data_IF_064484949941
#
_entry.id   IF_064484949941
#
_cell.length_a   1.000
_cell.length_b   1.000
_cell.length_c   1.000
_cell.angle_alpha   90.00
_cell.angle_beta   90.00
_cell.angle_gamma   90.00
#
_symmetry.space_group_name_H-M   'P 1'
#
loop_
_entity.id
_entity.type
_entity.pdbx_description
1 polymer ?
#
# COMPACT_ATOMS: atom_id res chain seq x y z
N UNK A 1 1.17 -11.67 -5.45
CA UNK A 1 0.76 -10.89 -4.80
C UNK A 1 0.09 -9.74 -5.36
N UNK A 2 -1.56 -8.99 -4.49
CA UNK A 2 -1.89 -8.10 -5.42
C UNK A 2 -1.61 -6.71 -4.54
N UNK A 3 -1.27 -5.79 -5.38
CA UNK A 3 -1.11 -4.69 -4.41
C UNK A 3 -2.85 -3.41 -4.60
N UNK A 4 -2.60 -2.82 -4.02
CA UNK A 4 -4.00 -1.62 -3.75
C UNK A 4 -3.74 -0.32 -3.54
N UNK A 5 -3.49 0.43 -4.30
CA UNK A 5 -3.27 1.90 -3.88
C UNK A 5 -4.37 2.56 -3.36
N UNK A 6 -4.29 3.15 -2.29
CA UNK A 6 -5.41 4.20 -1.90
C UNK A 6 -5.22 5.46 -2.54
N UNK A 7 -6.73 5.81 -2.62
CA UNK A 7 -6.80 7.13 -3.19
C UNK A 7 -6.36 8.46 -2.53
N UNK A 8 -5.71 8.63 -1.79
CA UNK A 8 -4.16 9.65 -1.38
C UNK A 8 -3.29 9.83 -2.44
N UNK A 9 -3.09 8.32 -2.95
CA UNK A 9 -2.10 8.28 -4.28
C UNK A 9 -3.04 8.97 -5.83
N UNK A 10 -2.24 8.96 -6.64
CA UNK A 10 -2.11 8.89 -8.06
C UNK A 10 -2.19 7.65 -8.63
N UNK A 11 -4.01 7.37 -9.37
CA UNK A 11 -4.25 6.21 -10.18
C UNK A 11 -2.62 6.32 -11.38
N UNK A 12 -2.40 7.26 -11.87
CA UNK A 12 -1.57 7.03 -12.75
C UNK A 12 -0.06 6.31 -12.23
N UNK A 13 0.34 6.91 -10.98
CA UNK A 13 1.46 6.07 -10.60
C UNK A 13 0.78 4.28 -9.88
N UNK A 14 -0.01 4.27 -9.58
CA UNK A 14 -0.58 2.57 -9.47
C UNK A 14 0.03 1.96 -10.97
N UNK A 15 -0.87 2.56 -12.18
CA UNK A 15 -0.70 1.97 -13.45
C UNK A 15 0.74 1.83 -13.43
N UNK A 16 1.74 3.03 -13.42
CA UNK A 16 2.59 3.03 -13.84
C UNK A 16 3.60 1.69 -13.29
N UNK A 17 3.70 1.82 -11.70
CA UNK A 17 3.90 0.22 -11.02
C UNK A 17 3.78 -0.62 -11.47
N UNK A 18 2.36 -0.87 -11.80
CA UNK A 18 1.61 -2.06 -12.69
C UNK A 18 2.38 -2.59 -14.19
N UNK A 19 2.16 -1.65 -14.53
CA UNK A 19 3.57 -1.49 -16.03
C UNK A 19 4.73 -1.97 -15.60
N UNK A 20 5.70 -1.65 -14.44
CA UNK A 20 7.12 -1.70 -14.53
C UNK A 20 7.13 -3.17 -13.56
N UNK A 21 5.69 -3.38 -12.89
CA UNK A 21 6.40 -5.04 -12.07
C UNK A 21 5.73 -6.10 -13.34
N UNK A 22 5.62 -6.04 -14.48
CA UNK A 22 5.69 -7.20 -15.77
C UNK A 22 6.15 -7.79 -15.65
N UNK A 23 7.65 -7.48 -15.06
CA UNK A 23 8.92 -8.43 -15.02
C UNK A 23 8.73 -8.72 -14.20
N UNK A 24 8.47 -9.03 -12.76
CA UNK A 24 8.21 -9.38 -11.22
C UNK A 24 7.16 -11.04 -11.30
N UNK A 25 7.24 -11.81 -11.24
CA UNK A 25 6.29 -12.89 -11.21
C UNK A 25 5.71 -13.11 -10.06
N UNK A 26 6.35 -12.90 -8.60
CA UNK A 26 5.62 -12.47 -7.41
C UNK A 26 4.41 -11.06 -7.12
N UNK A 27 4.27 -10.42 -8.43
CA UNK A 27 3.26 -9.35 -8.87
C UNK A 27 2.38 -9.98 -9.42
N UNK A 28 1.07 -10.37 -9.07
CA UNK A 28 0.13 -10.53 -9.86
C UNK A 28 -0.91 -8.96 -10.51
N UNK A 29 -1.14 -8.46 -9.58
CA UNK A 29 -1.73 -7.37 -9.52
C UNK A 29 -1.42 -5.89 -8.88
N UNK A 30 -1.78 -5.30 -9.67
CA UNK A 30 -1.56 -3.43 -9.13
C UNK A 30 -3.04 -2.72 -9.70
N UNK A 31 -3.39 -2.31 -8.49
CA UNK A 31 -4.62 -1.32 -8.79
C UNK A 31 -4.81 -0.38 -8.15
N UNK A 32 -5.70 0.51 -8.37
CA UNK A 32 -5.62 1.85 -7.64
C UNK A 32 -7.07 1.74 -6.94
N UNK A 33 -7.55 2.57 -6.51
CA UNK A 33 -9.04 2.39 -5.76
C UNK A 33 -10.10 2.75 -6.34
N UNK A 34 -9.67 3.81 -7.51
CA UNK A 34 -11.30 4.06 -8.24
C UNK A 34 -11.34 2.88 -9.70
N UNK A 35 -10.29 2.09 -9.62
CA UNK A 35 -10.71 0.89 -10.45
C UNK A 35 -11.77 0.01 -10.22
N UNK A 36 -12.08 -0.13 -9.10
CA UNK A 36 -12.96 -1.10 -8.16
C UNK A 36 -14.00 -0.17 -7.47
N UNK A 37 -13.39 0.72 -7.07
CA UNK A 37 -14.82 1.60 -5.92
C UNK A 37 -14.91 3.67 -6.64
N UNK A 38 -15.79 3.39 -5.68
CA UNK A 38 -15.98 4.78 -5.65
C UNK A 38 -14.61 6.03 -5.15
N UNK A 39 -14.69 6.86 -6.36
CA UNK A 39 -13.74 8.11 -4.84
C UNK A 39 -13.20 8.09 -3.69
N UNK A 40 -14.45 9.11 -3.41
CA UNK A 40 -15.02 8.70 -1.96
C UNK A 40 -15.76 7.54 -1.15
N UNK A 41 -15.41 6.06 -1.02
CA UNK A 41 -16.17 5.26 -1.01
C UNK A 41 -14.86 4.80 0.66
N UNK A 42 -15.49 4.46 1.52
CA UNK A 42 -15.21 4.54 3.21
C UNK A 42 -14.26 3.66 3.27
N UNK A 43 -13.03 3.67 3.96
CA UNK A 43 -12.00 3.00 4.22
C UNK A 43 -12.36 1.25 4.90
N UNK A 44 -13.41 1.34 5.51
CA UNK A 44 -14.40 0.17 6.60
C UNK A 44 -14.81 -0.54 5.17
N UNK A 45 -15.39 0.08 4.19
CA UNK A 45 -16.49 -0.58 3.23
C UNK A 45 -15.57 -1.13 2.71
N UNK A 46 -14.38 -0.87 1.49
CA UNK A 46 -13.13 -1.52 0.37
C UNK A 46 -12.38 -1.94 0.97
N UNK A 47 -11.74 -2.19 2.66
CA UNK A 47 -11.09 -3.07 3.03
C UNK A 47 -11.56 -4.65 3.41
N UNK A 48 -12.97 -4.11 3.89
CA UNK A 48 -14.10 -5.66 3.94
C UNK A 48 -14.22 -6.60 2.60
N UNK A 49 -14.30 -5.21 1.40
CA UNK A 49 -14.92 -5.98 0.06
C UNK A 49 -13.73 -6.57 -0.44
N UNK A 50 -12.32 -6.09 -0.32
CA UNK A 50 -11.07 -6.49 -1.11
C UNK A 50 -10.81 -7.80 -0.20
N UNK A 51 -11.28 -8.53 1.24
CA UNK A 51 -11.10 -9.54 1.71
C UNK A 51 -11.81 -10.59 1.26
N UNK A 52 -12.88 -10.68 -0.10
CA UNK A 52 -13.44 -11.54 -0.57
C UNK A 52 -12.60 -12.28 -1.65
N UNK A 53 -11.39 -11.60 -2.33
CA UNK A 53 -10.85 -12.06 -3.44
C UNK A 53 -9.16 -11.91 -2.79
N UNK A 54 -9.07 -12.09 -1.54
CA UNK A 54 -7.91 -12.81 -0.68
C UNK A 54 -7.23 -11.61 -0.22
N UNK A 55 -5.67 -11.85 0.17
CA UNK A 55 -5.03 -10.79 0.96
C UNK A 55 -4.56 -10.11 -0.39
N UNK A 56 -4.71 -8.80 -0.08
CA UNK A 56 -4.21 -7.50 -0.53
C UNK A 56 -2.89 -6.72 0.33
N UNK A 57 -2.10 -6.31 -0.21
CA UNK A 57 -0.87 -5.40 0.33
C UNK A 57 -1.40 -3.99 0.04
N UNK A 58 -2.11 -3.26 0.78
CA UNK A 58 -2.45 -2.25 0.48
C UNK A 58 -1.04 -0.86 0.40
N UNK A 59 -1.10 0.11 -0.28
CA UNK A 59 -0.11 1.06 -0.41
C UNK A 59 -0.60 2.13 0.23
N UNK A 60 -0.71 3.13 1.09
CA UNK A 60 -1.33 4.32 1.72
C UNK A 60 -0.81 5.26 2.53
N UNK A 61 -0.56 6.52 2.15
CA UNK A 61 -0.23 7.80 3.07
C UNK A 61 -0.89 8.09 4.14
N UNK A 62 -1.98 7.78 3.92
CA UNK A 62 -2.71 7.46 5.58
C UNK A 62 -2.69 6.64 6.73
N UNK A 63 -2.15 6.70 8.06
CA UNK A 63 -1.88 5.73 9.11
C UNK A 63 -3.29 5.48 9.47
N UNK A 64 -3.97 5.27 8.74
CA UNK A 64 -5.81 4.85 9.62
C UNK A 64 -5.60 5.33 10.83
N UNK A 65 -6.25 6.82 10.56
CA UNK A 65 -6.02 7.20 12.06
C UNK A 65 -6.77 6.37 13.71
N UNK A 66 -6.13 6.56 14.30
CA UNK A 66 -5.98 5.65 16.03
C UNK A 66 -7.94 6.10 16.39
N UNK A 67 -8.95 6.79 15.81
CA UNK A 67 -10.16 6.94 15.93
C UNK A 67 -10.88 6.25 15.60
N UNK A 68 -10.34 4.87 14.47
CA UNK A 68 -11.29 3.99 13.73
C UNK A 68 -10.43 2.84 13.79
N UNK A 69 -10.44 2.19 15.54
CA UNK A 69 -10.45 1.05 16.18
C UNK A 69 -11.20 -0.04 15.03
N UNK A 70 -12.73 0.08 14.60
CA UNK A 70 -12.93 -0.88 13.76
C UNK A 70 -12.12 -1.28 12.51
N UNK A 71 -11.71 -0.04 11.80
CA UNK A 71 -10.79 -0.40 10.55
C UNK A 71 -9.58 -1.35 10.89
N UNK A 72 -9.03 -0.25 11.40
CA UNK A 72 -7.80 -1.67 12.49
C UNK A 72 -8.33 -3.01 12.62
N UNK A 73 -9.13 -3.19 12.86
CA UNK A 73 -9.75 -4.64 13.75
C UNK A 73 -9.95 -5.33 12.18
N UNK A 74 -10.71 -4.57 10.75
CA UNK A 74 -11.16 -5.35 9.91
C UNK A 74 -9.69 -5.56 9.08
N UNK A 75 -8.70 -4.75 9.07
CA UNK A 75 -7.57 -4.85 8.60
C UNK A 75 -6.87 -6.21 8.96
N UNK A 76 -6.95 -6.14 10.49
CA UNK A 76 -6.12 -7.15 11.04
C UNK A 76 -6.87 -8.84 11.21
N UNK A 77 -7.73 -8.95 10.82
CA UNK A 77 -8.94 -9.83 10.66
C UNK A 77 -9.13 -10.27 9.08
N UNK A 78 -8.67 -9.52 8.42
CA UNK A 78 -8.76 -9.12 6.54
C UNK A 78 -7.94 -9.96 5.80
N UNK A 79 -6.33 -9.92 6.83
CA UNK A 79 -5.29 -11.01 6.36
C UNK A 79 -4.62 -10.24 5.47
N UNK A 80 -4.29 -8.50 6.01
CA UNK A 80 -4.19 -7.40 4.26
C UNK A 80 -2.75 -6.93 5.50
N UNK A 81 -1.74 -6.55 4.26
CA UNK A 81 -0.16 -6.14 4.79
C UNK A 81 -0.51 -4.55 4.20
N UNK A 82 0.02 -4.09 4.88
CA UNK A 82 -0.21 -2.30 5.15
C UNK A 82 1.06 -1.83 4.92
N UNK A 83 1.26 -0.97 3.57
CA UNK A 83 2.38 -0.13 3.56
C UNK A 83 2.19 0.98 3.62
N UNK A 84 2.34 1.79 5.54
CA UNK A 84 1.89 3.39 5.12
C UNK A 84 3.12 4.38 5.09
N UNK A 85 2.88 4.78 3.46
CA UNK A 85 4.23 5.40 3.40
C UNK A 85 4.17 6.95 4.00
N UNK A 86 5.30 7.03 4.65
CA UNK A 86 5.34 8.15 6.22
C UNK A 86 4.58 9.99 5.78
N UNK A 87 4.75 10.80 6.65
CA UNK A 87 4.42 11.57 6.34
C UNK A 87 4.75 12.85 5.61
N UNK A 88 6.55 12.54 5.39
CA UNK A 88 7.04 13.12 4.30
C UNK A 88 6.82 12.67 2.74
N UNK A 89 6.32 11.72 2.71
CA UNK A 89 5.77 11.71 0.93
C UNK A 89 4.86 12.66 0.79
N UNK A 90 3.62 12.73 1.94
CA UNK A 90 2.22 13.94 1.04
C UNK A 90 3.02 15.66 0.51
N UNK A 91 4.18 15.74 1.07
CA UNK A 91 5.23 16.95 0.60
C UNK A 91 5.75 16.89 -0.33
N UNK A 92 5.88 15.90 -1.11
CA UNK A 92 6.58 15.57 -2.38
C UNK A 92 5.75 16.00 -3.30
N UNK A 93 6.67 16.57 -4.78
CA UNK A 93 5.84 16.75 -5.97
C UNK A 93 6.11 15.16 -6.54
N UNK A 94 4.35 14.49 -7.89
CA UNK A 94 4.53 13.64 -8.52
C UNK A 94 5.79 12.80 -8.95
N UNK A 95 6.68 13.39 -9.89
CA UNK A 95 8.07 12.74 -9.77
C UNK A 95 8.80 12.03 -9.11
N UNK A 96 8.69 12.96 -8.05
CA UNK A 96 9.49 12.76 -6.59
C UNK A 96 8.94 11.32 -5.64
N UNK A 97 7.76 11.56 -5.70
CA UNK A 97 6.99 10.28 -5.32
C UNK A 97 7.01 9.12 -6.19
N UNK A 98 6.74 9.44 -7.92
CA UNK A 98 7.10 8.08 -8.27
C UNK A 98 8.47 7.43 -8.58
N UNK A 99 10.00 8.16 -8.48
CA UNK A 99 11.13 7.98 -8.56
C UNK A 99 11.59 7.70 -7.05
N UNK A 100 10.84 7.83 -5.95
CA UNK A 100 10.86 7.11 -4.60
C UNK A 100 10.51 5.89 -4.22
N UNK A 101 8.96 5.68 -5.07
CA UNK A 101 8.28 4.82 -5.13
C UNK A 101 8.94 3.57 -5.55
N UNK A 102 8.94 3.88 -6.86
CA UNK A 102 10.44 2.87 -7.89
C UNK A 102 11.32 2.31 -6.91
N UNK A 103 12.19 2.90 -6.58
CA UNK A 103 13.11 2.72 -5.47
C UNK A 103 12.64 1.65 -4.10
N UNK A 104 11.81 2.15 -3.78
CA UNK A 104 11.22 1.39 -2.02
C UNK A 104 10.81 -0.10 -2.94
N UNK A 105 9.52 -0.44 -4.17
CA UNK A 105 9.19 -1.30 -4.64
C UNK A 105 9.64 -2.69 -4.88
N UNK A 106 10.84 -3.24 -5.29
CA UNK A 106 11.84 -4.07 -5.04
C UNK A 106 11.63 -4.87 -3.08
N UNK A 107 11.70 -4.14 -2.50
CA UNK A 107 11.98 -3.84 -0.93
C UNK A 107 10.17 -4.21 -0.55
N UNK A 108 9.37 -3.48 -0.98
CA UNK A 108 7.75 -3.71 -1.05
C UNK A 108 7.50 -5.44 -1.19
N UNK A 109 8.33 -5.51 -2.82
CA UNK A 109 7.44 -7.29 -3.06
C UNK A 109 8.33 -8.25 -2.16
N UNK A 110 9.31 -8.28 -1.85
CA UNK A 110 10.20 -9.04 -1.37
C UNK A 110 9.86 -9.21 0.26
N UNK A 111 9.41 -8.33 1.05
CA UNK A 111 8.63 -8.36 2.17
C UNK A 111 7.77 -8.62 2.02
N UNK A 112 6.60 -8.59 1.18
CA UNK A 112 5.21 -8.64 1.29
C UNK A 112 4.99 -10.29 0.88
N UNK A 113 6.15 -10.99 0.30
CA UNK A 113 5.84 -12.17 -0.04
C UNK A 113 6.35 -13.01 1.12
N UNK A 114 6.91 -12.65 2.20
CA UNK A 114 7.57 -13.33 3.19
C UNK A 114 6.80 -13.03 4.30
N UNK A 115 5.53 -12.24 4.63
CA UNK A 115 4.82 -11.99 5.73
C UNK A 115 3.46 -12.43 5.24
N UNK A 116 2.59 -12.61 6.21
CA UNK A 116 1.15 -13.08 6.24
C UNK A 116 0.06 -11.67 6.47
N UNK A 117 0.70 -11.06 7.55
CA UNK A 117 -0.23 -10.02 7.92
C UNK A 117 0.89 -8.53 8.44
N UNK A 118 0.39 -7.67 8.63
CA UNK A 118 1.09 -6.33 9.14
C UNK A 118 0.77 -5.23 8.67
N UNK A 119 1.33 -4.22 9.71
CA UNK A 119 1.11 -2.79 9.44
C UNK A 119 3.02 -2.58 9.46
N UNK A 120 3.37 -1.66 8.21
CA UNK A 120 4.86 -1.68 8.05
C UNK A 120 4.87 0.21 7.54
N UNK A 121 5.35 1.05 8.14
CA UNK A 121 5.82 2.83 7.76
C UNK A 121 7.07 1.93 6.95
N UNK A 122 6.67 2.99 5.69
CA UNK A 122 7.60 2.99 4.04
C UNK A 122 8.42 4.74 4.63
N UNK A 123 9.42 4.98 5.16
CA UNK A 123 9.90 6.31 5.14
C UNK A 123 10.31 6.94 3.83
N UNK A 124 10.00 8.26 3.94
CA UNK A 124 10.53 8.77 2.75
C UNK A 124 12.10 9.25 2.21
N UNK A 125 13.35 8.63 2.84
CA UNK A 125 14.40 8.56 2.97
C UNK A 125 14.58 6.93 2.44
N UNK A 126 14.98 6.55 1.40
CA UNK A 126 15.80 5.31 0.91
C UNK A 126 17.08 4.82 0.46
N UNK A 127 17.40 4.18 1.45
CA UNK A 127 19.24 3.95 1.31
C UNK A 127 19.06 2.41 1.25
N UNK A 128 19.93 1.67 0.28
CA UNK A 128 19.83 0.23 0.26
C UNK A 128 19.98 -0.83 1.44
N UNK A 129 20.05 -0.06 3.01
CA UNK A 129 20.23 -0.79 4.31
C UNK A 129 18.66 -0.72 4.66
N UNK A 130 18.10 0.34 4.38
CA UNK A 130 16.75 1.35 4.45
C UNK A 130 15.53 -0.20 4.81
N UNK A 131 15.21 -0.23 6.42
CA UNK A 131 13.99 -1.10 6.74
C UNK A 131 12.81 -0.64 6.77
N UNK A 132 12.02 -1.34 6.83
CA UNK A 132 10.54 -0.82 7.34
C UNK A 132 10.38 -0.89 8.95
N UNK A 133 9.52 0.29 9.20
CA UNK A 133 9.28 0.18 10.49
C UNK A 133 7.93 -0.30 11.10
N UNK A 134 7.87 -1.40 12.21
CA UNK A 134 6.66 -2.05 12.37
C UNK A 134 6.22 -1.30 12.55
N UNK A 135 4.33 -0.65 12.67
CA UNK A 135 3.46 0.05 13.13
C UNK A 135 2.18 -1.19 13.89
N UNK A 136 2.41 -0.49 15.22
CA UNK A 136 1.11 -1.50 16.06
C UNK A 136 -0.09 -0.77 15.33
N UNK A 137 -0.55 -1.44 14.44
CA UNK A 137 -2.42 -1.90 14.39
C UNK A 137 -2.96 -1.98 15.55
#
# INVERSE_FOLDING_TARGET
>A
MKYFFDNNLSPHLAHGIQALSAVDPAVEQVIHLTERFARNAPDLTWIGELQHDGPWCIISIDRFKKQHNAERAAIRRAGHIIFILDSQWSRQRYWAQAERLVKWWPQIITHSVQVSDGAYRVPWRHAAVSRFQTVAL
#
